data_IF_801828316375
#
_entry.id   IF_801828316375
#
_cell.length_a   1.000
_cell.length_b   1.000
_cell.length_c   1.000
_cell.angle_alpha   90.00
_cell.angle_beta   90.00
_cell.angle_gamma   90.00
#
_symmetry.space_group_name_H-M   'P 1'
#
loop_
_entity.id
_entity.type
_entity.pdbx_description
1 polymer ?
#
# COMPACT_ATOMS: atom_id res chain seq x y z
N UNK A 1 118.45 93.38 -21.13
CA UNK A 1 116.57 93.53 -21.38
C UNK A 1 116.43 92.08 -21.99
N UNK A 2 117.37 91.94 -23.54
CA UNK A 2 116.85 90.56 -24.43
C UNK A 2 117.03 89.54 -23.54
N UNK A 3 117.65 88.92 -22.27
CA UNK A 3 117.79 88.08 -21.47
C UNK A 3 116.60 88.28 -20.75
N UNK A 4 116.11 89.21 -20.26
CA UNK A 4 115.03 89.06 -19.27
C UNK A 4 113.67 89.12 -20.46
N UNK A 5 113.35 89.44 -22.01
CA UNK A 5 112.36 89.06 -22.77
C UNK A 5 112.19 87.23 -22.69
N UNK A 6 113.77 86.83 -22.99
CA UNK A 6 113.92 85.50 -23.13
C UNK A 6 113.45 84.90 -22.13
N UNK A 7 113.67 85.30 -20.69
CA UNK A 7 113.04 84.59 -19.31
C UNK A 7 111.63 84.65 -19.55
N UNK A 8 110.91 85.75 -19.59
CA UNK A 8 109.69 85.68 -20.14
C UNK A 8 109.54 84.95 -20.96
N UNK A 9 109.85 85.06 -22.29
CA UNK A 9 109.08 84.16 -23.09
C UNK A 9 109.26 82.41 -22.65
N UNK A 10 109.98 82.24 -21.83
CA UNK A 10 110.56 80.77 -21.27
C UNK A 10 109.17 80.09 -20.39
N UNK A 11 108.64 81.75 -19.67
CA UNK A 11 107.75 81.31 -18.69
C UNK A 11 106.25 81.53 -19.54
N UNK A 12 106.02 81.62 -20.83
CA UNK A 12 104.73 81.91 -21.36
C UNK A 12 104.58 80.58 -22.63
N UNK A 13 104.63 79.26 -21.27
CA UNK A 13 104.36 77.95 -22.34
C UNK A 13 102.96 77.73 -22.27
N UNK A 14 102.45 76.42 -23.30
CA UNK A 14 101.38 76.17 -23.40
C UNK A 14 100.59 75.48 -21.61
N UNK A 15 101.31 75.43 -21.01
CA UNK A 15 100.77 74.91 -19.15
C UNK A 15 100.57 76.26 -18.56
N UNK A 16 100.73 76.95 -19.13
CA UNK A 16 100.84 78.14 -18.21
C UNK A 16 99.27 78.96 -18.90
N UNK A 17 99.24 78.50 -20.15
CA UNK A 17 98.40 79.42 -20.63
C UNK A 17 96.46 78.31 -20.49
N UNK A 18 96.89 77.58 -20.33
CA UNK A 18 95.91 76.03 -20.06
C UNK A 18 95.53 76.34 -18.56
N UNK A 19 96.46 76.96 -17.85
CA UNK A 19 96.12 77.16 -16.29
C UNK A 19 95.38 78.81 -16.31
N UNK A 20 95.53 79.26 -17.17
CA UNK A 20 94.65 80.31 -17.45
C UNK A 20 93.37 80.50 -17.97
N UNK A 21 93.36 79.49 -18.54
CA UNK A 21 92.15 79.25 -19.33
C UNK A 21 91.08 78.46 -18.31
N UNK A 22 91.61 77.45 -17.60
CA UNK A 22 91.47 76.37 -16.73
C UNK A 22 90.49 77.23 -15.55
N UNK A 23 91.32 78.49 -15.17
CA UNK A 23 90.93 79.49 -14.13
C UNK A 23 89.80 80.62 -14.34
N UNK A 24 89.80 80.64 -15.88
CA UNK A 24 88.84 81.17 -16.52
C UNK A 24 86.77 80.58 -16.31
N UNK A 25 87.50 79.44 -16.39
CA UNK A 25 86.30 78.53 -16.29
C UNK A 25 85.89 77.97 -14.95
N UNK A 26 86.64 78.25 -13.68
CA UNK A 26 86.55 78.15 -12.65
C UNK A 26 85.97 79.34 -11.74
N UNK A 27 86.13 80.50 -12.37
CA UNK A 27 86.08 81.91 -12.31
C UNK A 27 84.41 82.35 -12.75
N UNK A 28 84.03 81.43 -13.58
CA UNK A 28 82.87 81.56 -14.42
C UNK A 28 83.54 82.82 -14.99
N UNK A 29 84.28 83.57 -16.12
CA UNK A 29 84.60 84.30 -17.10
C UNK A 29 84.17 83.94 -17.85
N UNK A 30 83.77 84.55 -18.71
CA UNK A 30 83.80 84.62 -20.47
C UNK A 30 84.85 85.03 -21.13
N UNK A 31 85.60 83.79 -21.72
CA UNK A 31 86.73 83.75 -22.45
C UNK A 31 86.65 84.51 -23.95
N UNK A 32 85.30 84.73 -24.17
CA UNK A 32 85.43 85.53 -25.49
C UNK A 32 84.98 87.05 -25.35
N UNK A 33 85.21 87.35 -24.31
CA UNK A 33 84.86 89.19 -24.00
C UNK A 33 86.29 90.08 -24.63
N UNK A 34 87.29 89.58 -24.92
CA UNK A 34 88.43 90.58 -25.27
C UNK A 34 87.57 90.51 -27.46
N UNK A 35 88.33 91.16 -28.12
CA UNK A 35 88.51 91.31 -29.70
C UNK A 35 88.38 90.12 -30.08
N UNK A 36 89.22 89.08 -29.97
CA UNK A 36 89.43 87.71 -30.07
C UNK A 36 89.50 87.00 -28.97
N UNK A 37 88.58 85.63 -29.41
CA UNK A 37 89.01 84.30 -27.96
C UNK A 37 89.63 84.30 -27.37
N UNK A 38 89.93 84.55 -26.22
CA UNK A 38 91.03 83.92 -25.47
C UNK A 38 92.22 82.50 -25.64
N UNK A 39 91.50 81.93 -26.66
CA UNK A 39 92.02 80.71 -27.00
C UNK A 39 92.76 80.69 -28.72
N UNK A 40 92.30 81.91 -29.23
CA UNK A 40 92.61 82.34 -30.73
C UNK A 40 93.49 83.11 -30.19
N UNK A 41 93.91 84.11 -29.15
CA UNK A 41 94.82 84.63 -28.65
C UNK A 41 95.92 84.01 -28.26
N UNK A 42 95.72 82.81 -27.57
CA UNK A 42 96.84 81.90 -27.17
C UNK A 42 97.49 81.30 -28.49
N UNK A 43 96.50 81.35 -29.53
CA UNK A 43 97.33 80.37 -30.69
C UNK A 43 98.31 81.62 -31.68
N UNK A 44 97.63 83.11 -31.44
CA UNK A 44 98.79 83.77 -31.65
C UNK A 44 100.15 84.35 -31.06
N UNK A 45 99.25 84.00 -29.39
CA UNK A 45 100.81 84.74 -28.40
C UNK A 45 102.19 83.60 -28.95
N UNK A 46 101.63 81.96 -29.25
CA UNK A 46 102.76 80.65 -29.49
C UNK A 46 103.56 81.06 -30.82
N UNK A 47 102.76 81.90 -31.46
CA UNK A 47 103.40 81.97 -33.08
C UNK A 47 103.98 83.22 -33.19
N UNK A 48 103.08 84.23 -32.12
CA UNK A 48 104.48 85.32 -31.90
C UNK A 48 105.60 85.20 -30.93
N UNK A 49 105.34 84.04 -29.98
CA UNK A 49 106.07 83.39 -29.12
C UNK A 49 107.60 82.65 -29.81
N UNK A 50 107.24 82.03 -30.79
CA UNK A 50 108.51 81.14 -31.45
C UNK A 50 109.35 82.03 -32.65
N UNK A 51 108.20 83.12 -32.90
CA UNK A 51 109.29 84.12 -34.04
C UNK A 51 110.22 85.01 -33.06
N UNK A 52 109.46 85.49 -31.87
CA UNK A 52 110.89 86.33 -31.18
C UNK A 52 111.79 85.36 -30.53
N UNK A 53 111.57 84.32 -30.05
CA UNK A 53 112.26 83.17 -29.73
C UNK A 53 113.44 83.03 -30.66
N UNK A 54 112.86 82.42 -32.03
CA UNK A 54 113.58 82.66 -32.79
C UNK A 54 115.10 83.82 -33.30
N UNK A 55 114.43 84.73 -33.23
CA UNK A 55 114.52 86.72 -33.52
C UNK A 55 116.19 86.72 -32.36
N UNK A 56 116.11 86.38 -31.15
CA UNK A 56 116.59 86.43 -30.13
C UNK A 56 117.75 85.05 -30.52
N UNK A 57 117.65 83.75 -30.75
CA UNK A 57 118.39 82.69 -30.91
C UNK A 57 119.49 83.48 -32.04
N UNK A 58 118.92 83.91 -33.31
CA UNK A 58 119.69 84.12 -34.27
C UNK A 58 120.55 85.40 -34.24
N UNK A 59 120.14 85.91 -32.47
CA UNK A 59 120.81 87.43 -32.56
C UNK A 59 120.26 89.07 -33.53
N UNK A 60 118.91 89.04 -34.02
CA UNK A 60 118.69 89.27 -34.97
C UNK A 60 117.90 90.75 -34.22
N UNK A 61 117.00 90.05 -33.09
CA UNK A 61 116.60 90.77 -32.30
C UNK A 61 117.42 91.79 -31.53
N UNK A 62 118.52 91.60 -31.51
CA UNK A 62 120.00 92.93 -30.76
C UNK A 62 120.01 94.02 -31.78
N UNK A 63 119.83 93.99 -33.35
CA UNK A 63 119.62 94.63 -34.35
C UNK A 63 118.65 95.78 -34.61
N UNK A 64 117.66 95.51 -33.08
CA UNK A 64 116.53 96.26 -33.74
C UNK A 64 116.91 97.72 -32.88
N UNK A 65 116.23 98.78 -33.16
CA UNK A 65 116.53 99.58 -32.00
C UNK A 65 116.29 99.59 -30.90
N UNK A 66 116.76 100.48 -29.96
CA UNK A 66 116.72 99.51 -28.15
C UNK A 66 115.48 100.50 -27.77
N UNK A 67 114.73 101.61 -28.64
CA UNK A 67 113.30 102.06 -28.28
C UNK A 67 112.29 100.61 -28.48
N UNK A 68 112.44 99.92 -29.72
CA UNK A 68 111.65 99.05 -30.33
C UNK A 68 111.81 97.86 -29.66
N UNK A 69 113.27 97.19 -28.88
CA UNK A 69 113.31 96.21 -27.86
C UNK A 69 112.77 96.98 -26.77
N UNK A 70 112.59 97.67 -26.19
CA UNK A 70 111.89 98.31 -25.05
C UNK A 70 110.12 98.04 -24.87
N UNK A 71 109.66 98.27 -26.34
CA UNK A 71 108.24 98.31 -26.53
C UNK A 71 107.73 96.63 -26.77
N UNK A 72 108.58 95.67 -26.76
CA UNK A 72 108.63 94.35 -27.10
C UNK A 72 108.76 93.87 -25.34
N UNK A 73 109.65 94.31 -24.47
CA UNK A 73 109.95 94.05 -23.21
C UNK A 73 108.39 94.47 -22.75
N UNK A 74 108.12 95.67 -22.73
CA UNK A 74 106.90 96.01 -21.79
C UNK A 74 105.23 95.78 -22.31
N UNK A 75 105.71 95.52 -23.81
CA UNK A 75 104.49 93.77 -24.47
C UNK A 75 104.40 92.96 -23.46
N UNK A 76 105.88 92.17 -23.19
CA UNK A 76 106.00 90.84 -23.07
C UNK A 76 105.70 90.67 -21.78
N UNK A 77 106.38 92.06 -20.84
CA UNK A 77 105.78 92.24 -19.27
C UNK A 77 104.61 92.15 -18.77
N UNK A 78 103.95 93.13 -19.69
CA UNK A 78 102.29 92.90 -19.29
C UNK A 78 101.55 91.91 -19.82
N UNK A 79 102.04 91.33 -21.12
CA UNK A 79 100.96 89.39 -20.83
C UNK A 79 101.61 88.99 -20.03
N UNK A 80 102.49 88.74 -19.05
CA UNK A 80 103.10 88.14 -18.18
C UNK A 80 102.35 88.29 -16.59
N UNK A 81 102.23 89.34 -16.90
CA UNK A 81 101.89 90.31 -15.43
C UNK A 81 99.90 90.04 -15.45
N UNK A 82 99.80 90.21 -17.10
CA UNK A 82 97.97 89.49 -17.04
C UNK A 82 97.51 88.15 -17.14
N UNK A 83 98.52 87.24 -17.47
CA UNK A 83 98.49 85.82 -17.24
C UNK A 83 98.71 85.51 -16.13
N UNK A 84 99.91 85.78 -15.32
CA UNK A 84 99.96 85.70 -13.48
C UNK A 84 98.66 86.28 -12.56
N UNK A 85 97.91 87.08 -12.71
CA UNK A 85 97.06 87.66 -12.48
C UNK A 85 95.88 87.05 -12.86
N UNK A 86 95.40 86.69 -13.83
CA UNK A 86 94.68 85.67 -14.60
C UNK A 86 94.32 84.43 -13.74
N UNK A 87 95.98 83.61 -13.86
CA UNK A 87 95.86 82.51 -13.13
C UNK A 87 95.97 82.67 -11.54
N UNK A 88 95.94 83.69 -10.50
CA UNK A 88 95.42 84.28 -9.44
C UNK A 88 94.53 84.47 -8.51
N UNK A 89 93.63 84.16 -10.24
CA UNK A 89 91.79 84.19 -9.92
C UNK A 89 91.31 86.20 -10.12
N UNK A 90 92.15 87.02 -10.91
CA UNK A 90 91.83 88.49 -11.12
C UNK A 90 91.26 88.44 -12.42
N UNK A 91 90.81 88.95 -13.05
CA UNK A 91 89.49 89.28 -14.26
C UNK A 91 90.42 89.93 -14.70
N UNK A 92 91.25 89.29 -15.86
CA UNK A 92 92.29 89.86 -17.03
C UNK A 92 91.64 89.66 -18.25
N UNK A 93 90.75 89.01 -18.33
CA UNK A 93 90.85 88.26 -19.98
C UNK A 93 91.16 89.34 -21.00
N UNK A 94 90.29 89.95 -20.53
CA UNK A 94 90.27 91.07 -22.20
C UNK A 94 91.92 91.99 -21.94
N UNK A 95 92.24 92.35 -21.10
CA UNK A 95 93.64 92.66 -20.93
C UNK A 95 94.89 92.11 -21.53
N UNK A 96 94.52 90.75 -21.22
CA UNK A 96 95.74 89.83 -21.69
C UNK A 96 95.23 89.51 -22.96
N UNK A 97 93.90 89.45 -23.77
CA UNK A 97 93.73 89.59 -25.06
C UNK A 97 94.11 90.30 -25.92
N UNK A 98 94.08 91.90 -24.61
CA UNK A 98 94.61 93.01 -25.82
C UNK A 98 96.07 92.93 -25.81
N UNK A 99 96.75 92.80 -24.95
CA UNK A 99 98.55 93.17 -24.63
C UNK A 99 99.01 91.88 -25.67
N UNK A 100 98.07 91.02 -25.84
CA UNK A 100 98.47 89.90 -27.10
C UNK A 100 98.95 90.27 -28.19
N UNK A 101 97.15 90.89 -28.66
CA UNK A 101 96.76 91.56 -29.98
C UNK A 101 97.82 92.48 -30.29
N UNK A 102 98.05 93.51 -29.06
CA UNK A 102 99.59 94.31 -29.75
C UNK A 102 100.42 94.01 -29.78
N UNK A 103 101.47 92.44 -28.97
CA UNK A 103 102.33 92.38 -29.22
C UNK A 103 102.53 91.61 -31.34
N UNK A 104 101.31 90.93 -31.44
CA UNK A 104 101.09 90.28 -32.60
C UNK A 104 101.54 91.27 -33.41
N UNK A 105 100.67 92.68 -33.34
CA UNK A 105 100.59 93.76 -34.19
C UNK A 105 102.06 94.16 -34.16
N UNK A 106 102.57 94.23 -33.43
CA UNK A 106 103.78 95.09 -33.33
C UNK A 106 104.90 93.80 -33.83
N UNK A 107 105.01 92.76 -34.27
CA UNK A 107 105.65 91.96 -34.79
C UNK A 107 105.19 92.00 -36.23
N UNK A 108 104.55 91.95 -36.36
CA UNK A 108 104.30 92.56 -38.02
C UNK A 108 104.47 93.79 -38.03
N UNK A 109 103.96 94.43 -37.75
CA UNK A 109 104.36 95.97 -37.52
C UNK A 109 106.02 96.10 -38.21
N UNK A 110 107.26 95.57 -37.05
CA UNK A 110 108.31 96.14 -37.36
C UNK A 110 109.01 94.62 -38.47
N UNK A 111 108.36 93.47 -38.93
CA UNK A 111 108.63 93.27 -39.94
C UNK A 111 109.70 91.78 -39.73
N UNK A 112 109.02 91.49 -38.21
CA UNK A 112 109.94 90.19 -37.55
C UNK A 112 109.72 89.10 -38.47
N UNK A 113 108.55 88.58 -38.77
CA UNK A 113 108.59 87.50 -40.14
C UNK A 113 109.69 87.20 -41.17
N UNK A 114 109.83 88.83 -41.78
CA UNK A 114 110.28 87.92 -42.82
C UNK A 114 112.33 88.21 -41.97
N UNK A 115 112.36 88.20 -41.39
CA UNK A 115 113.74 87.52 -40.66
C UNK A 115 114.18 86.39 -40.85
N UNK A 116 113.15 85.15 -41.15
CA UNK A 116 113.00 84.21 -41.41
C UNK A 116 113.39 83.49 -42.91
N UNK A 117 114.45 82.84 -43.30
CA UNK A 117 114.56 82.89 -44.34
C UNK A 117 114.25 81.35 -44.91
N UNK A 118 113.06 81.67 -45.38
CA UNK A 118 112.56 79.98 -46.04
C UNK A 118 111.64 80.42 -47.29
N UNK A 119 112.36 79.93 -48.56
CA UNK A 119 111.32 79.59 -49.66
C UNK A 119 111.36 78.23 -49.60
N UNK A 120 110.82 77.40 -48.93
CA UNK A 120 110.39 76.27 -48.78
C UNK A 120 108.68 75.88 -49.46
N UNK A 121 107.76 77.05 -49.52
CA UNK A 121 106.61 76.29 -49.12
C UNK A 121 105.69 75.97 -50.50
N UNK A 122 106.15 75.83 -52.14
CA UNK A 122 105.26 75.28 -52.89
C UNK A 122 105.39 73.90 -53.36
N UNK A 123 106.57 73.13 -53.10
CA UNK A 123 106.03 71.87 -53.63
C UNK A 123 105.95 70.93 -51.81
N UNK A 124 105.47 71.58 -50.85
CA UNK A 124 105.34 70.90 -50.11
C UNK A 124 103.80 71.49 -49.85
N UNK A 125 103.26 72.10 -50.66
CA UNK A 125 101.74 72.28 -50.80
C UNK A 125 101.42 71.69 -52.20
N UNK A 126 101.90 71.37 -52.94
CA UNK A 126 101.62 70.42 -54.13
C UNK A 126 101.62 68.92 -54.04
N UNK A 127 102.34 68.46 -52.88
CA UNK A 127 102.32 67.34 -52.22
C UNK A 127 101.13 67.21 -51.58
N UNK A 128 100.93 67.83 -50.76
CA UNK A 128 99.80 68.64 -49.58
C UNK A 128 98.40 68.19 -50.45
N UNK A 129 98.17 69.08 -51.61
CA UNK A 129 97.46 68.58 -52.59
C UNK A 129 96.92 67.66 -53.29
N UNK A 130 97.88 67.01 -53.43
CA UNK A 130 98.12 65.39 -54.19
C UNK A 130 97.56 64.45 -52.74
N UNK A 131 98.07 64.68 -51.86
CA UNK A 131 97.21 63.95 -50.32
C UNK A 131 96.09 64.09 -50.42
N UNK A 132 95.43 65.50 -50.80
CA UNK A 132 93.79 66.09 -50.31
C UNK A 132 92.96 64.88 -51.35
N UNK A 133 93.98 65.09 -52.83
CA UNK A 133 93.15 64.34 -53.70
C UNK A 133 92.53 63.21 -53.92
N UNK A 134 93.79 61.88 -53.35
CA UNK A 134 93.81 61.02 -52.83
C UNK A 134 92.68 60.19 -51.76
N UNK A 135 92.76 61.44 -50.51
CA UNK A 135 91.91 61.03 -49.65
C UNK A 135 90.22 61.53 -50.17
N UNK A 136 89.97 62.75 -50.77
CA UNK A 136 88.81 63.13 -51.59
C UNK A 136 88.40 62.18 -52.07
N UNK A 137 88.77 61.29 -53.20
CA UNK A 137 88.62 60.53 -53.53
C UNK A 137 88.23 58.87 -52.88
N UNK A 138 89.26 58.87 -52.01
CA UNK A 138 88.89 57.85 -50.87
C UNK A 138 87.62 57.88 -50.25
N UNK A 139 87.55 58.90 -49.83
CA UNK A 139 85.77 59.55 -48.83
C UNK A 139 84.95 59.44 -50.18
N UNK A 140 84.81 59.46 -51.05
CA UNK A 140 84.34 59.68 -51.82
C UNK A 140 83.16 58.27 -52.16
N UNK A 141 84.80 57.05 -52.38
CA UNK A 141 84.29 55.96 -52.79
C UNK A 141 83.63 55.37 -51.19
N UNK A 142 83.92 55.75 -50.12
CA UNK A 142 83.23 55.40 -48.71
C UNK A 142 81.70 56.14 -48.45
N UNK A 143 81.46 57.11 -49.12
CA UNK A 143 80.17 57.79 -49.20
C UNK A 143 79.39 57.08 -50.26
N UNK A 144 79.78 56.95 -51.34
CA UNK A 144 79.15 55.74 -52.50
C UNK A 144 78.64 54.40 -51.42
N UNK A 145 79.82 53.59 -50.65
CA UNK A 145 79.37 52.44 -50.25
C UNK A 145 78.47 52.66 -48.99
N UNK A 146 78.20 54.42 -48.33
CA UNK A 146 78.04 54.40 -47.37
C UNK A 146 76.19 54.75 -47.69
N UNK A 147 76.18 55.37 -49.20
CA UNK A 147 74.61 55.40 -49.14
C UNK A 147 74.10 53.74 -49.92
N UNK A 148 74.82 52.68 -50.69
CA UNK A 148 74.32 51.65 -51.12
C UNK A 148 74.01 51.08 -49.37
N UNK A 149 74.21 51.03 -48.15
CA UNK A 149 74.52 50.87 -47.00
C UNK A 149 73.02 51.29 -46.49
N UNK A 150 73.03 52.51 -47.13
CA UNK A 150 71.50 53.24 -46.35
C UNK A 150 70.05 52.85 -47.35
N UNK A 151 70.21 52.77 -48.43
CA UNK A 151 69.47 52.03 -49.29
C UNK A 151 69.13 50.49 -49.13
N UNK A 152 70.12 49.85 -48.41
CA UNK A 152 69.73 48.61 -47.85
C UNK A 152 68.99 48.65 -46.64
N UNK A 153 69.28 49.01 -45.78
CA UNK A 153 68.59 49.71 -44.12
C UNK A 153 67.69 49.89 -44.46
N UNK A 154 67.18 51.07 -45.51
CA UNK A 154 65.50 51.19 -45.73
C UNK A 154 64.67 50.47 -46.42
N UNK A 155 65.03 49.52 -47.07
CA UNK A 155 64.70 48.61 -47.58
C UNK A 155 64.10 47.42 -46.55
N UNK A 156 65.47 47.09 -45.48
CA UNK A 156 65.13 46.00 -44.54
C UNK A 156 64.01 46.72 -43.33
N UNK A 157 63.98 48.07 -43.18
CA UNK A 157 63.26 48.56 -42.28
C UNK A 157 61.81 48.70 -42.56
N UNK A 158 61.61 48.83 -43.91
CA UNK A 158 60.08 48.94 -44.31
C UNK A 158 59.75 47.61 -44.47
N UNK A 159 60.80 46.56 -44.71
CA UNK A 159 60.64 44.73 -44.94
C UNK A 159 60.08 44.48 -43.45
N UNK A 160 60.59 44.85 -42.18
CA UNK A 160 60.83 45.05 -40.37
C UNK A 160 58.98 45.28 -40.66
N UNK A 161 58.75 46.76 -41.02
CA UNK A 161 57.62 47.18 -40.90
C UNK A 161 56.80 46.50 -41.21
N UNK A 162 56.68 46.29 -42.77
CA UNK A 162 55.31 45.06 -42.96
C UNK A 162 55.25 43.85 -42.36
N UNK A 163 56.36 42.72 -41.54
CA UNK A 163 56.34 42.06 -41.09
C UNK A 163 55.53 42.32 -39.49
N UNK A 164 55.88 43.48 -39.12
CA UNK A 164 55.24 43.66 -37.22
C UNK A 164 53.62 43.78 -37.94
N UNK A 165 53.22 44.46 -38.80
CA UNK A 165 52.28 44.44 -39.43
C UNK A 165 51.16 43.42 -39.67
N UNK A 166 51.90 42.33 -40.31
CA UNK A 166 51.36 40.92 -40.11
C UNK A 166 51.30 39.91 -38.83
N UNK A 167 52.22 40.66 -37.88
CA UNK A 167 52.45 39.91 -36.57
C UNK A 167 51.53 40.00 -35.81
N UNK A 168 51.23 41.72 -35.79
CA UNK A 168 49.69 42.22 -35.50
C UNK A 168 48.94 41.62 -35.48
N UNK A 169 48.30 41.63 -37.16
CA UNK A 169 46.91 40.62 -37.60
C UNK A 169 47.26 39.36 -37.25
N UNK A 170 48.13 38.42 -37.07
CA UNK A 170 48.02 37.24 -36.70
C UNK A 170 47.77 37.14 -35.40
N UNK A 171 48.12 38.17 -34.32
CA UNK A 171 47.92 38.13 -32.55
C UNK A 171 46.66 38.04 -32.72
N UNK A 172 46.14 39.29 -33.49
CA UNK A 172 44.59 39.45 -33.36
C UNK A 172 43.45 38.18 -33.69
N UNK A 173 44.33 37.20 -34.69
CA UNK A 173 43.43 36.33 -34.92
C UNK A 173 43.69 35.36 -33.68
N UNK A 174 44.59 35.27 -33.52
CA UNK A 174 45.10 34.18 -32.41
C UNK A 174 43.91 34.40 -31.38
N UNK A 175 44.17 36.03 -30.92
CA UNK A 175 43.45 36.38 -29.55
C UNK A 175 42.09 35.97 -29.60
N UNK A 176 41.47 36.13 -30.76
CA UNK A 176 39.95 35.71 -31.34
C UNK A 176 39.65 34.64 -31.28
N UNK A 177 40.60 33.64 -31.89
CA UNK A 177 40.17 31.86 -31.53
C UNK A 177 40.03 31.61 -30.39
N UNK A 178 41.17 32.01 -29.79
CA UNK A 178 41.61 31.76 -28.15
C UNK A 178 40.12 32.31 -27.49
N UNK A 179 39.05 33.20 -27.36
CA UNK A 179 38.24 33.74 -27.02
C UNK A 179 36.78 32.84 -27.60
N UNK A 180 36.84 32.16 -28.76
CA UNK A 180 36.33 31.54 -29.22
C UNK A 180 36.20 29.83 -28.29
N UNK A 181 37.36 29.06 -28.51
CA UNK A 181 38.05 28.13 -27.76
C UNK A 181 37.45 28.28 -26.25
N UNK A 182 37.31 29.33 -25.19
CA UNK A 182 37.25 29.47 -24.13
C UNK A 182 35.45 29.35 -23.92
N UNK A 183 34.52 29.60 -24.79
CA UNK A 183 33.39 29.94 -24.81
C UNK A 183 33.14 29.02 -25.29
N UNK A 184 33.31 28.11 -26.52
CA UNK A 184 33.10 26.76 -26.43
C UNK A 184 33.23 25.38 -25.36
N UNK A 185 34.56 25.94 -24.76
CA UNK A 185 34.92 24.40 -23.21
C UNK A 185 33.61 25.02 -22.36
N UNK A 186 33.50 26.83 -22.70
CA UNK A 186 32.54 26.89 -21.33
C UNK A 186 31.06 26.16 -21.77
N UNK A 187 30.43 25.56 -22.80
CA UNK A 187 29.39 25.33 -23.75
C UNK A 187 29.72 23.86 -23.30
N UNK A 188 30.96 23.25 -23.63
CA UNK A 188 30.76 21.92 -23.04
C UNK A 188 30.89 21.52 -22.05
N UNK A 189 31.49 21.94 -21.07
CA UNK A 189 31.34 21.76 -19.60
C UNK A 189 29.87 21.84 -19.10
N UNK A 190 28.88 23.09 -19.39
CA UNK A 190 28.14 23.13 -18.85
C UNK A 190 26.69 21.42 -20.01
N UNK A 191 27.36 21.02 -20.95
CA UNK A 191 26.93 20.20 -21.68
C UNK A 191 27.01 19.06 -20.75
N UNK A 192 28.61 18.55 -20.42
CA UNK A 192 28.82 17.36 -19.63
C UNK A 192 28.31 17.92 -18.25
N UNK A 193 27.94 18.59 -17.52
CA UNK A 193 27.17 18.44 -15.87
C UNK A 193 25.62 18.07 -16.54
N UNK A 194 25.28 18.43 -17.63
CA UNK A 194 23.61 18.20 -17.68
C UNK A 194 23.37 16.65 -18.28
N UNK A 195 24.01 16.15 -18.89
CA UNK A 195 24.60 14.99 -19.01
C UNK A 195 24.87 14.45 -17.79
N UNK A 196 25.81 14.26 -16.80
CA UNK A 196 25.61 13.40 -15.57
C UNK A 196 24.23 13.70 -14.64
N UNK A 197 23.80 14.85 -14.73
CA UNK A 197 22.41 14.73 -14.01
C UNK A 197 21.65 14.25 -14.47
N UNK A 198 21.40 14.00 -16.32
CA UNK A 198 20.15 13.10 -16.65
C UNK A 198 20.69 11.72 -16.35
N UNK A 199 21.90 11.45 -16.44
CA UNK A 199 22.32 10.08 -16.15
C UNK A 199 21.89 9.77 -14.78
N UNK A 200 22.31 10.69 -13.74
CA UNK A 200 22.04 10.62 -12.51
C UNK A 200 19.75 9.98 -12.32
N UNK A 201 19.06 10.94 -13.12
CA UNK A 201 17.98 10.73 -13.19
C UNK A 201 17.66 9.43 -13.59
N UNK A 202 18.22 8.81 -14.78
CA UNK A 202 17.96 7.75 -15.34
C UNK A 202 18.30 6.05 -14.47
N UNK A 203 19.42 6.52 -13.93
CA UNK A 203 19.95 5.40 -12.76
C UNK A 203 18.60 5.58 -11.58
N UNK A 204 18.09 6.42 -11.09
CA UNK A 204 17.22 6.69 -9.90
C UNK A 204 15.52 5.74 -10.79
N UNK A 205 15.16 6.40 -11.84
CA UNK A 205 14.70 5.94 -12.98
C UNK A 205 14.68 3.97 -12.88
N UNK A 206 15.71 3.38 -12.85
CA UNK A 206 16.20 2.17 -12.92
C UNK A 206 15.71 1.77 -11.89
N UNK A 207 16.25 2.36 -10.83
CA UNK A 207 15.39 1.71 -9.53
C UNK A 207 14.17 1.47 -9.15
N UNK A 208 13.77 2.55 -9.45
CA UNK A 208 12.21 2.73 -9.02
C UNK A 208 11.41 1.68 -10.29
N UNK A 209 11.51 1.60 -11.43
CA UNK A 209 11.28 0.35 -12.33
C UNK A 209 11.44 -0.94 -11.94
N UNK A 210 12.31 -1.52 -11.24
CA UNK A 210 13.05 -2.80 -10.88
C UNK A 210 11.72 -2.96 -9.34
N UNK A 211 11.93 -1.89 -8.56
CA UNK A 211 10.96 -1.92 -7.57
C UNK A 211 9.31 -2.38 -7.92
N UNK A 212 9.09 -1.16 -9.30
CA UNK A 212 7.54 -1.38 -9.39
C UNK A 212 7.36 -3.41 -9.93
N UNK A 213 8.67 -3.54 -10.55
CA UNK A 213 8.37 -4.77 -11.30
C UNK A 213 8.35 -5.76 -10.18
N UNK A 214 9.07 -5.80 -8.94
CA UNK A 214 9.14 -6.66 -7.97
C UNK A 214 7.28 -6.41 -7.58
N UNK A 215 7.07 -5.70 -7.12
CA UNK A 215 6.18 -5.24 -6.31
C UNK A 215 5.02 -5.70 -7.55
N UNK A 216 4.74 -5.51 -8.68
CA UNK A 216 3.93 -6.05 -9.81
C UNK A 216 4.09 -7.45 -10.19
N UNK A 217 4.66 -8.47 -10.02
CA UNK A 217 5.27 -9.87 -9.66
C UNK A 217 4.57 -10.23 -8.74
N UNK A 218 4.80 -9.91 -7.42
CA UNK A 218 3.62 -10.35 -6.22
C UNK A 218 2.58 -10.19 -6.63
N UNK A 219 1.67 -8.95 -6.80
CA UNK A 219 0.69 -8.61 -7.63
C UNK A 219 0.29 -10.19 -8.17
N UNK A 220 0.63 -10.51 -9.36
CA UNK A 220 0.69 -11.67 -10.13
C UNK A 220 0.62 -12.64 -9.51
N UNK A 221 1.24 -13.15 -8.72
CA UNK A 221 1.41 -14.24 -7.65
C UNK A 221 0.00 -14.46 -6.60
N UNK A 222 -0.26 -13.10 -5.89
CA UNK A 222 -1.13 -13.00 -5.10
C UNK A 222 -2.74 -13.06 -6.43
N UNK A 223 -2.86 -13.09 -6.90
CA UNK A 223 -3.64 -12.79 -8.20
C UNK A 223 -3.66 -14.21 -8.25
N UNK A 224 -2.92 -15.06 -8.85
CA UNK A 224 -2.77 -16.53 -8.81
C UNK A 224 -3.27 -17.34 -7.91
N UNK A 225 -3.03 -16.84 -6.84
CA UNK A 225 -3.60 -17.96 -5.31
C UNK A 225 -4.96 -17.23 -5.50
N UNK A 226 -5.45 -16.48 -5.62
CA UNK A 226 -6.87 -16.44 -5.28
C UNK A 226 -7.67 -16.47 -6.35
N UNK A 227 -7.43 -16.83 -8.03
CA UNK A 227 -7.87 -17.99 -9.17
C UNK A 227 -7.68 -19.09 -8.54
N UNK A 228 -6.89 -19.52 -7.81
CA UNK A 228 -6.90 -20.90 -7.44
C UNK A 228 -8.14 -21.49 -6.63
N UNK A 229 -8.02 -20.21 -5.25
CA UNK A 229 -9.16 -20.47 -4.56
C UNK A 229 -10.51 -19.97 -4.64
N UNK A 230 -10.64 -19.39 -5.89
CA UNK A 230 -11.66 -18.96 -7.10
C UNK A 230 -12.08 -20.39 -7.77
N UNK A 231 -11.26 -21.43 -8.00
CA UNK A 231 -11.58 -22.58 -8.80
C UNK A 231 -11.95 -23.56 -7.76
N UNK A 232 -11.29 -23.71 -6.82
CA UNK A 232 -11.75 -24.07 -5.41
C UNK A 232 -13.30 -24.04 -5.12
N UNK A 233 -13.65 -23.37 -4.54
CA UNK A 233 -14.77 -22.55 -3.85
C UNK A 233 -16.15 -22.75 -5.15
N UNK A 234 -16.01 -22.59 -6.64
CA UNK A 234 -16.52 -23.08 -7.46
C UNK A 234 -16.95 -24.71 -7.70
N UNK A 235 -15.82 -25.64 -7.14
CA UNK A 235 -15.68 -27.08 -7.42
C UNK A 235 -16.48 -27.30 -5.96
N UNK A 236 -16.10 -27.03 -4.60
CA UNK A 236 -17.17 -27.03 -3.65
C UNK A 236 -18.52 -26.72 -3.80
N UNK A 237 -18.91 -25.62 -4.66
CA UNK A 237 -20.54 -25.59 -4.99
C UNK A 237 -21.48 -26.35 -6.16
N UNK A 238 -20.12 -26.99 -6.80
CA UNK A 238 -20.81 -27.61 -7.43
C UNK A 238 -20.97 -29.32 -6.60
N UNK A 239 -20.09 -29.58 -6.04
CA UNK A 239 -20.36 -31.06 -5.34
C UNK A 239 -21.47 -30.42 -4.34
N UNK A 240 -21.95 -28.88 -3.39
CA UNK A 240 -22.94 -29.32 -2.90
C UNK A 240 -24.41 -29.19 -3.66
N UNK A 241 -24.45 -28.25 -4.40
CA UNK A 241 -25.02 -28.61 -6.21
C UNK A 241 -25.81 -29.94 -6.00
N UNK A 242 -24.96 -31.07 -6.22
CA UNK A 242 -24.89 -32.28 -5.84
C UNK A 242 -25.60 -33.19 -5.30
N UNK A 243 -24.89 -32.72 -3.88
CA UNK A 243 -25.29 -33.19 -2.60
C UNK A 243 -27.21 -33.00 -2.85
N UNK A 244 -27.14 -31.81 -2.52
CA UNK A 244 -28.60 -31.29 -2.57
C UNK A 244 -29.65 -31.51 -3.30
N UNK A 245 -29.18 -31.62 -4.98
CA UNK A 245 -30.06 -33.08 -5.79
C UNK A 245 -30.07 -34.30 -5.36
N UNK A 246 -28.87 -35.16 -4.90
CA UNK A 246 -29.67 -36.41 -4.32
C UNK A 246 -30.32 -35.78 -3.42
N UNK A 247 -30.38 -35.19 -1.88
CA UNK A 247 -31.18 -35.44 -1.35
C UNK A 247 -32.49 -34.78 -1.81
N UNK A 248 -33.10 -34.20 -2.67
CA UNK A 248 -34.07 -34.05 -3.48
C UNK A 248 -34.78 -35.03 -3.41
N UNK A 249 -33.99 -36.04 -4.27
CA UNK A 249 -34.59 -37.15 -4.95
C UNK A 249 -34.73 -38.45 -3.75
N UNK A 250 -33.55 -38.08 -2.52
CA UNK A 250 -33.97 -39.08 -1.90
C UNK A 250 -35.38 -38.77 -1.13
N UNK A 251 -35.49 -37.56 -0.79
CA UNK A 251 -36.60 -37.29 -0.27
C UNK A 251 -37.93 -37.38 -0.43
N UNK A 252 -37.81 -37.22 -1.98
CA UNK A 252 -38.79 -37.28 -2.97
C UNK A 252 -39.30 -39.12 -2.64
N UNK A 253 -38.53 -39.63 -3.33
CA UNK A 253 -38.53 -40.97 -2.60
C UNK A 253 -39.49 -41.33 -1.38
N UNK A 254 -38.39 -41.04 -0.34
CA UNK A 254 -39.03 -41.22 0.75
C UNK A 254 -40.23 -40.48 1.08
N UNK A 255 -40.82 -39.66 0.92
CA UNK A 255 -41.82 -38.87 1.00
C UNK A 255 -42.99 -39.89 0.32
N UNK A 256 -43.00 -40.20 -1.34
CA UNK A 256 -43.52 -41.31 -2.57
C UNK A 256 -43.88 -42.79 -1.42
N UNK A 257 -42.62 -43.45 -1.11
CA UNK A 257 -42.81 -44.57 -0.32
C UNK A 257 -43.81 -44.29 1.38
N UNK A 258 -43.47 -42.91 2.03
CA UNK A 258 -44.07 -43.49 2.69
C UNK A 258 -45.78 -43.03 2.20
N UNK A 259 -46.13 -41.91 1.46
CA UNK A 259 -47.56 -41.86 1.18
C UNK A 259 -48.05 -43.55 0.89
N UNK A 260 -47.83 -44.40 0.16
CA UNK A 260 -47.83 -45.43 -0.63
C UNK A 260 -47.96 -46.54 0.97
N UNK A 261 -47.33 -46.21 2.17
CA UNK A 261 -47.44 -47.69 2.87
C UNK A 261 -48.62 -47.21 3.63
N UNK A 262 -48.56 -45.59 3.99
CA UNK A 262 -49.61 -44.86 4.43
C UNK A 262 -51.16 -44.87 3.67
N UNK A 263 -51.28 -45.05 2.53
CA UNK A 263 -52.50 -45.56 1.89
C UNK A 263 -52.40 -47.13 2.17
N UNK A 264 -52.02 -47.60 2.33
CA UNK A 264 -51.76 -49.22 2.41
C UNK A 264 -52.44 -49.61 3.94
N UNK A 265 -51.83 -48.97 5.47
CA UNK A 265 -52.22 -49.01 6.50
C UNK A 265 -53.71 -48.56 6.58
N UNK A 266 -54.42 -47.41 5.75
CA UNK A 266 -55.41 -47.01 5.89
C UNK A 266 -56.55 -47.79 5.30
N UNK A 267 -56.08 -48.22 4.08
CA UNK A 267 -57.03 -48.77 3.63
C UNK A 267 -57.26 -50.61 4.49
N UNK A 268 -55.96 -51.22 4.85
CA UNK A 268 -55.95 -52.46 5.68
C UNK A 268 -56.29 -51.64 7.41
N UNK A 269 -56.61 -50.79 7.56
CA UNK A 269 -57.03 -50.46 9.04
C UNK A 269 -58.92 -50.20 8.72
N UNK A 270 -58.96 -49.79 7.51
CA UNK A 270 -60.47 -49.64 7.06
C UNK A 270 -61.11 -50.83 7.00
N UNK A 271 -60.65 -51.82 6.49
CA UNK A 271 -60.50 -53.37 6.36
C UNK A 271 -60.72 -54.01 7.71
N UNK A 272 -60.06 -53.99 8.62
CA UNK A 272 -60.06 -54.32 9.79
C UNK A 272 -61.39 -53.66 10.82
N UNK A 273 -61.53 -52.65 10.68
CA UNK A 273 -62.57 -52.30 10.88
C UNK A 273 -63.95 -52.48 10.75
N UNK A 274 -63.84 -52.98 9.28
CA UNK A 274 -65.56 -53.36 8.81
C UNK A 274 -65.08 -55.35 9.16
N UNK A 275 -64.21 -55.73 9.43
CA UNK A 275 -64.12 -56.86 9.98
C UNK A 275 -64.70 -57.17 11.21
N UNK A 276 -64.54 -56.26 11.81
CA UNK A 276 -64.44 -55.75 13.21
C UNK A 276 -65.79 -55.82 13.54
N UNK A 277 -66.64 -54.82 12.88
CA UNK A 277 -68.09 -54.54 13.03
C UNK A 277 -68.85 -55.16 12.41
N UNK A 278 -68.81 -56.18 11.49
CA UNK A 278 -69.18 -57.36 11.51
C UNK A 278 -69.64 -58.63 12.32
N UNK A 279 -68.04 -58.79 13.19
CA UNK A 279 -67.89 -59.79 14.17
C UNK A 279 -68.68 -59.37 15.32
N UNK A 280 -68.53 -57.79 15.84
CA UNK A 280 -69.26 -57.45 16.94
C UNK A 280 -71.05 -56.98 16.60
N UNK A 281 -71.93 -57.41 15.45
CA UNK A 281 -73.17 -57.25 15.09
C UNK A 281 -72.94 -58.80 15.08
N UNK A 282 -72.33 -59.71 14.55
CA UNK A 282 -72.57 -61.25 14.90
C UNK A 282 -72.96 -61.60 16.40
N UNK A 283 -71.79 -61.32 17.35
CA UNK A 283 -71.49 -61.71 18.04
C UNK A 283 -72.19 -61.17 18.73
N UNK A 284 -72.59 -60.10 18.84
CA UNK A 284 -73.49 -59.58 20.54
C UNK A 284 -74.81 -59.10 20.03
N UNK A 285 -75.73 -58.62 19.27
CA UNK A 285 -77.04 -58.30 19.15
C UNK A 285 -78.38 -59.45 18.95
N UNK A 286 -77.76 -59.73 17.96
CA UNK A 286 -78.81 -60.96 17.30
C UNK A 286 -78.49 -62.64 17.53
N UNK A 287 -77.61 -63.00 18.13
CA UNK A 287 -77.23 -64.48 18.55
C UNK A 287 -78.04 -64.54 19.78
N UNK A 288 -77.35 -63.53 20.25
CA UNK A 288 -77.89 -63.53 22.30
C UNK A 288 -79.34 -63.31 21.97
N UNK A 289 -79.89 -62.29 20.99
CA UNK A 289 -81.78 -62.08 20.58
C UNK A 289 -82.09 -63.74 20.66
N UNK A 290 -81.65 -64.23 19.81
CA UNK A 290 -82.00 -65.63 18.83
C UNK A 290 -82.32 -66.32 19.51
N UNK A 291 -80.91 -66.59 20.53
CA UNK A 291 -80.82 -67.85 21.66
C UNK A 291 -81.86 -67.52 22.77
N UNK A 292 -81.77 -66.74 23.56
CA UNK A 292 -82.64 -66.22 24.73
C UNK A 292 -84.31 -65.97 24.49
N UNK A 293 -84.68 -65.40 22.94
CA UNK A 293 -85.82 -65.53 22.23
C UNK A 293 -86.39 -67.19 22.37
N UNK A 294 -85.78 -67.96 21.14
CA UNK A 294 -85.55 -69.27 21.39
C UNK A 294 -85.81 -70.08 22.96
N UNK A 295 -85.43 -69.60 23.53
CA UNK A 295 -85.33 -70.76 25.24
C UNK A 295 -86.64 -70.44 25.66
N UNK A 296 -87.02 -69.01 25.55
CA UNK A 296 -88.40 -68.51 26.29
C UNK A 296 -89.20 -69.22 25.72
N UNK A 297 -89.27 -69.37 24.44
CA UNK A 297 -90.41 -69.83 23.65
C UNK A 297 -90.41 -71.23 23.65
N UNK A 298 -89.45 -71.96 24.04
CA UNK A 298 -89.68 -73.49 24.51
C UNK A 298 -90.19 -73.37 26.21
N UNK A 299 -90.08 -72.59 27.16
CA UNK A 299 -90.32 -72.37 28.24
C UNK A 299 -91.76 -71.63 28.17
N UNK A 300 -91.95 -71.50 27.51
CA UNK A 300 -93.78 -70.62 27.59
C UNK A 300 -94.35 -71.91 27.17
N UNK A 301 -93.66 -72.37 26.16
CA UNK A 301 -94.66 -74.10 25.78
C UNK A 301 -95.03 -74.69 26.70
N UNK A 302 -93.55 -75.47 27.54
CA UNK A 302 -93.55 -75.95 28.98
C UNK A 302 -94.47 -75.21 30.05
N UNK A 303 -94.72 -73.44 29.92
CA UNK A 303 -95.52 -73.87 31.26
C UNK A 303 -96.99 -73.63 31.03
N UNK A 304 -97.40 -72.96 29.41
CA UNK A 304 -98.64 -73.50 29.00
C UNK A 304 -99.43 -75.30 29.31
N UNK A 305 -97.94 -76.27 29.26
CA UNK A 305 -98.40 -77.43 29.68
C UNK A 305 -98.53 -77.86 30.78
N UNK A 306 -97.73 -77.18 32.17
CA UNK A 306 -98.11 -77.28 33.34
C UNK A 306 -99.26 -76.42 33.42
N UNK A 307 -99.57 -75.37 33.12
CA UNK A 307 -101.22 -74.94 33.14
C UNK A 307 -102.56 -76.01 33.10
N UNK A 308 -102.08 -76.46 31.70
CA UNK A 308 -103.25 -77.29 31.62
C UNK A 308 -102.89 -78.70 32.78
N UNK A 309 -101.64 -78.92 32.84
CA UNK A 309 -102.21 -79.97 33.60
C UNK A 309 -102.68 -79.96 35.08
N UNK A 310 -102.34 -78.54 35.85
CA UNK A 310 -102.91 -78.27 36.58
C UNK A 310 -104.26 -77.83 36.39
N UNK A 311 -105.20 -77.39 35.73
CA UNK A 311 -106.33 -77.70 35.27
C UNK A 311 -107.38 -79.06 35.50
N UNK A 312 -106.66 -79.87 34.70
CA UNK A 312 -107.05 -81.04 34.82
C UNK A 312 -106.77 -81.27 35.90
N UNK A 313 -106.16 -81.33 36.69
CA UNK A 313 -105.77 -82.19 38.23
C UNK A 313 -106.77 -81.13 39.34
N UNK A 314 -107.01 -80.01 38.91
CA UNK A 314 -108.10 -79.17 39.99
C UNK A 314 -109.90 -79.87 39.22
N UNK A 315 -110.08 -80.28 38.27
CA UNK A 315 -110.96 -80.67 37.63
C UNK A 315 -111.15 -82.62 38.46
N UNK A 316 -110.22 -83.02 38.06
CA UNK A 316 -110.45 -84.53 38.71
C UNK A 316 -110.24 -84.28 40.74
N UNK A 317 -109.23 -83.04 40.81
CA UNK A 317 -109.65 -83.09 42.62
C UNK A 317 -111.16 -82.80 42.72
N UNK A 318 -112.33 -82.24 41.85
CA UNK A 318 -113.41 -81.80 42.43
C UNK A 318 -114.03 -82.63 41.81
N UNK A 319 -114.11 -83.25 40.67
CA UNK A 319 -114.48 -84.49 40.00
C UNK A 319 -114.59 -85.57 41.34
N UNK A 320 -113.60 -86.05 41.94
CA UNK A 320 -113.69 -87.11 42.21
C UNK A 320 -114.59 -87.28 43.80
N UNK A 321 -114.43 -86.47 44.57
CA UNK A 321 -115.12 -86.37 45.27
C UNK A 321 -116.44 -86.27 45.02
N UNK A 322 -116.81 -85.63 44.34
CA UNK A 322 -118.53 -85.55 43.54
C UNK A 322 -118.95 -87.01 43.23
N UNK A 323 -117.99 -87.75 42.48
CA UNK A 323 -118.22 -89.25 42.20
C UNK A 323 -118.71 -89.83 43.10
N UNK A 324 -117.68 -89.87 44.03
CA UNK A 324 -117.67 -90.95 45.15
C UNK A 324 -119.12 -90.56 45.99
N UNK A 325 -119.44 -89.17 46.34
CA UNK A 325 -120.18 -88.73 47.07
C UNK A 325 -122.21 -89.81 46.69
N UNK A 326 -121.97 -89.56 45.58
CA UNK A 326 -122.81 -89.72 44.03
C UNK A 326 -122.69 -91.29 44.34
N UNK A 327 -121.81 -92.17 44.69
CA UNK A 327 -121.88 -93.79 44.26
C UNK A 327 -121.89 -94.44 45.43
N UNK A 328 -121.72 -93.68 46.59
CA UNK A 328 -121.23 -94.71 48.06
C UNK A 328 -122.30 -94.27 49.22
N UNK A 329 -122.95 -94.71 49.71
CA UNK A 329 -123.96 -94.91 50.96
C UNK A 329 -123.48 -95.98 52.31
N UNK A 330 -122.73 -95.41 52.81
CA UNK A 330 -122.03 -96.21 54.17
C UNK A 330 -120.50 -95.37 54.23
N UNK A 331 -120.30 -95.35 55.18
CA UNK A 331 -118.70 -94.97 55.60
C UNK A 331 -117.82 -96.74 55.96
N UNK A 332 -117.81 -97.21 55.02
CA UNK A 332 -116.94 -98.25 54.68
C UNK A 332 -115.52 -98.22 54.06
N UNK A 333 -114.69 -99.41 54.35
CA UNK A 333 -113.64 -99.73 53.76
C UNK A 333 -112.86 -98.75 53.05
N UNK A 334 -114.18 -98.91 51.92
CA UNK A 334 -113.94 -98.26 50.52
C UNK A 334 -113.54 -97.12 50.55
N UNK A 335 -114.23 -96.20 51.56
CA UNK A 335 -114.09 -94.58 51.82
C UNK A 335 -113.07 -94.41 52.06
N UNK A 336 -112.15 -94.71 53.13
CA UNK A 336 -110.72 -94.62 53.72
C UNK A 336 -109.49 -94.96 52.22
N UNK A 337 -109.93 -96.11 51.36
CA UNK A 337 -108.67 -96.33 50.84
C UNK A 337 -109.67 -95.28 49.27
N UNK A 338 -109.97 -94.85 49.13
CA UNK A 338 -110.83 -93.93 48.28
C UNK A 338 -109.60 -92.10 48.78
N UNK A 339 -110.09 -92.36 50.13
CA UNK A 339 -109.42 -90.87 50.66
C UNK A 339 -107.77 -91.18 50.77
N UNK A 340 -106.99 -92.29 51.07
CA UNK A 340 -105.78 -92.72 50.66
C UNK A 340 -105.62 -92.12 49.13
N UNK A 341 -106.29 -92.27 48.34
CA UNK A 341 -105.75 -91.73 46.41
C UNK A 341 -106.15 -90.64 46.24
N UNK A 342 -106.83 -89.61 47.54
CA UNK A 342 -106.58 -88.30 47.46
C UNK A 342 -104.92 -87.95 48.38
N UNK A 343 -103.88 -88.14 48.83
CA UNK A 343 -102.57 -88.01 49.31
C UNK A 343 -101.69 -87.59 48.06
N UNK A 344 -101.92 -88.45 46.87
CA UNK A 344 -101.20 -88.38 45.42
C UNK A 344 -101.39 -87.37 45.16
N UNK A 345 -102.51 -86.74 45.14
CA UNK A 345 -103.52 -85.88 44.33
C UNK A 345 -102.97 -84.70 45.12
N UNK A 346 -103.09 -84.63 46.03
CA UNK A 346 -102.64 -83.30 47.02
C UNK A 346 -101.14 -83.21 46.73
N UNK A 347 -100.04 -83.83 46.94
CA UNK A 347 -98.43 -84.09 46.21
C UNK A 347 -98.76 -83.73 44.65
N UNK A 348 -99.44 -84.30 44.05
CA UNK A 348 -99.08 -83.85 42.54
C UNK A 348 -99.30 -82.44 42.20
N UNK A 349 -100.76 -81.87 42.81
CA UNK A 349 -100.93 -80.56 42.89
C UNK A 349 -100.04 -79.86 43.38
N UNK A 350 -99.62 -79.82 44.76
CA UNK A 350 -98.36 -79.12 45.12
C UNK A 350 -96.62 -78.73 44.37
N UNK A 351 -96.95 -80.23 43.75
CA UNK A 351 -96.21 -80.31 42.70
C UNK A 351 -95.95 -79.03 41.51
N UNK A 352 -97.29 -79.39 40.57
CA UNK A 352 -97.29 -78.75 39.51
C UNK A 352 -97.50 -77.26 39.72
N UNK A 353 -98.42 -77.09 40.35
CA UNK A 353 -97.93 -75.47 40.89
C UNK A 353 -96.64 -74.69 41.28
N UNK A 354 -95.22 -75.50 42.13
CA UNK A 354 -94.58 -75.34 41.97
C UNK A 354 -93.47 -75.62 41.23
N UNK A 355 -94.00 -76.39 40.08
CA UNK A 355 -93.42 -76.20 38.82
C UNK A 355 -93.63 -75.57 37.61
N UNK A 356 -95.09 -75.27 37.32
CA UNK A 356 -95.52 -74.00 37.20
C UNK A 356 -95.19 -72.69 37.45
N UNK A 357 -94.56 -72.41 38.97
CA UNK A 357 -94.39 -71.29 39.26
C UNK A 357 -93.19 -70.89 38.62
N UNK A 358 -91.87 -72.10 38.91
CA UNK A 358 -90.60 -71.88 38.57
C UNK A 358 -90.25 -71.67 36.83
N UNK A 359 -91.56 -72.43 36.29
CA UNK A 359 -90.68 -72.31 35.03
C UNK A 359 -91.37 -71.00 34.00
N UNK A 360 -92.69 -70.60 34.84
CA UNK A 360 -92.93 -69.15 34.45
C UNK A 360 -91.55 -67.71 35.11
N UNK A 361 -91.05 -68.12 36.48
CA UNK A 361 -90.12 -67.11 36.45
C UNK A 361 -89.08 -67.36 35.56
N UNK A 362 -88.54 -68.80 35.19
CA UNK A 362 -87.59 -68.90 33.90
C UNK A 362 -88.11 -68.16 32.85
N UNK A 363 -88.83 -68.19 32.19
CA UNK A 363 -89.70 -67.77 31.08
C UNK A 363 -89.94 -66.37 31.23
N UNK A 364 -89.85 -64.89 32.19
CA UNK A 364 -90.07 -63.90 32.40
C UNK A 364 -88.89 -63.67 32.39
N UNK A 365 -87.28 -63.77 33.35
CA UNK A 365 -86.50 -64.27 33.19
C UNK A 365 -85.42 -63.88 31.96
N UNK A 366 -86.08 -64.64 30.84
CA UNK A 366 -85.34 -64.92 29.84
C UNK A 366 -86.18 -64.29 28.78
N UNK A 367 -87.29 -64.05 28.90
CA UNK A 367 -88.11 -62.93 28.38
C UNK A 367 -86.80 -61.24 28.70
N UNK A 368 -86.86 -61.02 29.45
CA UNK A 368 -86.44 -59.84 30.07
C UNK A 368 -84.13 -60.28 29.50
N UNK A 369 -84.18 -61.06 29.46
CA UNK A 369 -82.89 -60.88 28.92
C UNK A 369 -82.60 -61.14 27.52
N UNK A 370 -83.91 -61.61 26.73
CA UNK A 370 -84.38 -61.55 25.26
C UNK A 370 -84.11 -59.85 24.56
N UNK A 371 -84.94 -59.44 25.36
CA UNK A 371 -85.72 -57.95 25.18
C UNK A 371 -84.57 -57.26 25.67
N UNK A 372 -83.46 -57.31 26.34
CA UNK A 372 -81.97 -56.41 26.38
C UNK A 372 -81.29 -56.62 25.52
N UNK A 373 -81.33 -57.89 25.21
CA UNK A 373 -80.04 -58.17 24.50
C UNK A 373 -80.34 -57.51 22.75
N UNK A 374 -81.81 -56.98 22.70
CA UNK A 374 -81.77 -55.93 21.46
C UNK A 374 -80.95 -54.62 21.63
N UNK A 375 -81.40 -54.39 22.89
CA UNK A 375 -81.16 -53.34 23.15
C UNK A 375 -79.78 -52.68 23.21
N UNK A 376 -78.50 -53.88 23.37
CA UNK A 376 -77.42 -54.05 23.61
C UNK A 376 -76.85 -53.30 21.87
N UNK A 377 -77.63 -53.74 20.34
CA UNK A 377 -77.07 -53.26 19.54
C UNK A 377 -76.92 -51.54 19.68
N UNK A 378 -77.87 -50.93 19.99
CA UNK A 378 -78.01 -49.00 19.91
C UNK A 378 -76.77 -48.58 21.06
N UNK A 379 -76.44 -49.65 22.25
CA UNK A 379 -75.48 -49.22 23.05
C UNK A 379 -73.92 -49.46 22.41
N UNK A 380 -73.96 -50.23 21.10
CA UNK A 380 -72.93 -50.41 20.74
C UNK A 380 -72.21 -49.63 19.28
N UNK A 381 -73.46 -48.55 19.05
CA UNK A 381 -73.81 -47.82 17.77
C UNK A 381 -73.48 -46.63 18.58
N UNK A 382 -73.54 -46.62 19.59
CA UNK A 382 -73.53 -44.98 20.50
C UNK A 382 -72.02 -44.99 20.18
N UNK A 383 -71.42 -45.88 21.46
CA UNK A 383 -69.73 -46.52 21.29
C UNK A 383 -68.81 -46.51 20.17
N UNK A 384 -69.37 -46.98 18.84
CA UNK A 384 -68.74 -46.52 17.19
C UNK A 384 -68.78 -45.21 17.09
N UNK A 385 -69.67 -44.52 17.32
CA UNK A 385 -69.50 -43.25 17.22
C UNK A 385 -68.68 -42.39 17.76
N UNK A 386 -68.21 -42.92 19.13
CA UNK A 386 -67.53 -41.98 20.41
C UNK A 386 -66.00 -42.49 20.06
N UNK A 387 -65.61 -43.67 19.97
CA UNK A 387 -64.31 -44.09 19.36
C UNK A 387 -63.58 -42.77 18.28
N UNK A 388 -64.47 -42.87 16.79
CA UNK A 388 -64.44 -42.21 15.86
C UNK A 388 -64.15 -40.77 16.59
N UNK A 389 -64.53 -39.75 17.06
CA UNK A 389 -64.88 -38.75 18.10
C UNK A 389 -63.32 -38.98 18.51
N UNK A 390 -62.32 -39.43 18.92
CA UNK A 390 -60.93 -38.95 18.94
C UNK A 390 -60.26 -38.31 20.38
N UNK A 391 -61.45 -38.10 21.24
CA UNK A 391 -61.14 -38.04 22.94
C UNK A 391 -60.97 -38.65 24.19
N UNK A 392 -60.15 -39.02 24.54
CA UNK A 392 -59.57 -39.99 25.70
C UNK A 392 -60.24 -39.98 27.06
N UNK A 393 -60.55 -38.47 27.31
CA UNK A 393 -61.15 -38.30 29.06
C UNK A 393 -62.79 -38.77 28.75
N UNK A 394 -63.10 -38.25 27.57
CA UNK A 394 -64.86 -38.70 27.66
C UNK A 394 -64.99 -39.97 27.49
N UNK A 395 -64.30 -40.76 26.77
CA UNK A 395 -63.93 -42.45 26.86
C UNK A 395 -64.41 -42.97 27.93
N UNK A 396 -63.94 -42.65 28.75
CA UNK A 396 -63.51 -43.39 30.30
C UNK A 396 -65.01 -43.19 31.03
N UNK A 397 -65.94 -41.97 31.23
CA UNK A 397 -66.85 -41.56 32.02
C UNK A 397 -68.26 -41.97 31.14
N UNK A 398 -68.13 -42.40 29.63
CA UNK A 398 -69.07 -43.15 29.17
C UNK A 398 -68.99 -44.50 29.01
N UNK A 399 -67.52 -44.88 29.27
CA UNK A 399 -67.51 -46.21 29.31
C UNK A 399 -67.89 -46.97 30.58
N UNK A 400 -67.94 -46.17 31.56
CA UNK A 400 -68.57 -46.36 33.13
C UNK A 400 -70.11 -46.50 32.90
N UNK A 401 -70.40 -45.08 32.93
CA UNK A 401 -72.32 -45.16 31.99
C UNK A 401 -72.67 -46.11 31.65
N UNK A 402 -72.28 -47.00 30.32
CA UNK A 402 -72.52 -48.22 30.15
C UNK A 402 -72.38 -48.72 30.62
N UNK A 403 -70.86 -49.23 30.69
CA UNK A 403 -71.18 -50.41 32.39
C UNK A 403 -72.22 -50.47 33.12
N UNK A 404 -72.05 -49.21 34.10
CA UNK A 404 -73.89 -48.42 34.55
C UNK A 404 -74.56 -49.12 34.60
N UNK A 405 -75.05 -48.04 32.62
CA UNK A 405 -76.55 -48.58 32.65
C UNK A 405 -76.57 -50.36 32.30
N UNK A 406 -75.68 -50.91 31.68
CA UNK A 406 -75.34 -52.64 31.96
C UNK A 406 -75.74 -53.36 33.18
N UNK A 407 -75.11 -53.15 33.96
CA UNK A 407 -75.58 -53.38 35.28
C UNK A 407 -76.57 -53.35 35.74
N UNK A 408 -77.34 -52.01 35.82
CA UNK A 408 -78.93 -51.53 35.62
C UNK A 408 -79.93 -52.26 35.25
N UNK A 409 -79.21 -52.16 34.31
CA UNK A 409 -80.43 -52.80 33.12
C UNK A 409 -80.51 -54.34 33.18
N UNK A 410 -79.31 -54.91 33.23
CA UNK A 410 -79.42 -56.82 33.33
C UNK A 410 -79.11 -57.24 34.79
N UNK A 411 -79.66 -56.45 36.20
CA UNK A 411 -79.93 -56.81 37.18
C UNK A 411 -81.22 -57.00 37.47
N UNK A 412 -81.64 -58.46 37.26
CA UNK A 412 -82.93 -59.43 37.35
C UNK A 412 -83.89 -57.93 38.00
N UNK A 413 -85.06 -57.47 37.51
CA UNK A 413 -86.02 -56.70 38.67
C UNK A 413 -85.92 -58.21 39.78
N UNK A 414 -86.13 -59.07 39.43
CA UNK A 414 -86.95 -60.36 40.10
C UNK A 414 -85.53 -60.99 41.31
N UNK A 415 -84.65 -60.15 41.70
CA UNK A 415 -83.71 -60.00 42.27
C UNK A 415 -84.23 -59.10 43.40
N UNK A 416 -84.94 -57.91 43.53
CA UNK A 416 -85.34 -57.05 44.23
C UNK A 416 -87.10 -57.40 44.99
N UNK A 417 -87.41 -58.03 44.29
CA UNK A 417 -88.82 -57.99 45.33
C UNK A 417 -88.67 -59.89 45.57
N UNK A 418 -88.07 -60.61 45.46
CA UNK A 418 -88.55 -62.00 46.22
C UNK A 418 -87.60 -61.90 47.15
N UNK A 419 -86.70 -61.17 47.32
CA UNK A 419 -85.19 -61.57 48.61
C UNK A 419 -86.90 -61.27 50.09
N UNK A 420 -87.55 -61.09 49.83
CA UNK A 420 -88.53 -60.94 51.04
C UNK A 420 -89.10 -62.39 51.33
N UNK A 421 -88.81 -63.43 50.25
CA UNK A 421 -89.85 -64.59 50.89
C UNK A 421 -88.99 -65.56 51.40
N UNK A 422 -87.75 -65.25 51.47
CA UNK A 422 -86.75 -66.23 52.25
C UNK A 422 -86.68 -66.15 54.15
N UNK A 423 -87.19 -65.37 54.16
CA UNK A 423 -87.66 -65.07 56.17
C UNK A 423 -88.86 -65.08 56.64
N UNK A 424 -89.75 -66.40 56.33
CA UNK A 424 -90.83 -66.37 57.08
C UNK A 424 -91.52 -67.90 56.57
N UNK A 425 -91.44 -69.11 57.78
CA UNK A 425 -92.01 -70.46 57.75
C UNK A 425 -91.22 -71.13 57.42
N UNK A 426 -90.83 -72.21 58.30
CA UNK A 426 -91.05 -72.78 59.80
C UNK A 426 -92.94 -73.03 59.68
N UNK A 427 -93.27 -73.82 58.76
CA UNK A 427 -94.48 -73.87 59.09
C UNK A 427 -95.09 -75.39 58.32
N UNK A 428 -94.34 -76.71 57.62
CA UNK A 428 -94.14 -77.33 57.17
C UNK A 428 -93.71 -78.84 57.95
N UNK A 429 -93.38 -78.68 58.96
CA UNK A 429 -92.59 -79.71 59.60
C UNK A 429 -93.54 -80.09 60.70
N UNK A 430 -94.55 -78.73 61.38
CA UNK A 430 -95.41 -79.12 62.35
C UNK A 430 -96.76 -79.55 62.10
N UNK A 431 -97.22 -79.36 60.59
CA UNK A 431 -98.45 -79.70 59.83
C UNK A 431 -98.09 -81.51 59.77
N UNK A 432 -97.29 -82.01 59.46
CA UNK A 432 -96.64 -83.02 58.98
C UNK A 432 -96.54 -84.24 60.57
N UNK A 433 -96.30 -83.49 61.68
CA UNK A 433 -96.36 -83.72 62.91
C UNK A 433 -97.54 -84.24 63.57
N UNK A 434 -98.91 -83.13 63.31
CA UNK A 434 -99.93 -83.20 63.47
C UNK A 434 -100.93 -84.29 62.94
N UNK A 435 -100.56 -84.45 61.80
CA UNK A 435 -101.12 -85.61 60.73
C UNK A 435 -100.55 -86.86 60.73
N UNK A 436 -99.38 -86.77 61.82
CA UNK A 436 -98.88 -88.42 61.98
C UNK A 436 -99.44 -88.33 63.64
N UNK A 437 -99.67 -87.33 64.53
CA UNK A 437 -100.49 -87.94 65.55
C UNK A 437 -102.07 -88.26 65.56
N UNK A 438 -102.42 -87.85 64.44
CA UNK A 438 -104.05 -87.94 64.16
C UNK A 438 -103.77 -88.82 64.02
N UNK A 439 -102.87 -89.45 62.93
CA UNK A 439 -102.91 -91.10 62.11
C UNK A 439 -102.81 -92.21 63.39
N UNK A 440 -101.74 -91.79 64.65
CA UNK A 440 -101.33 -92.59 65.77
C UNK A 440 -102.86 -92.59 66.57
N UNK A 441 -103.53 -91.64 66.44
CA UNK A 441 -104.82 -91.51 68.05
C UNK A 441 -106.09 -92.26 66.77
N UNK A 442 -105.85 -92.30 65.23
CA UNK A 442 -107.27 -92.95 64.93
C UNK A 442 -106.68 -94.36 64.79
N UNK A 443 -105.65 -94.70 64.85
CA UNK A 443 -105.09 -95.98 64.72
C UNK A 443 -105.32 -96.67 66.13
N UNK A 444 -105.14 -96.36 67.25
CA UNK A 444 -105.71 -97.03 68.28
C UNK A 444 -107.39 -96.74 68.89
N UNK A 445 -108.32 -96.52 68.00
CA UNK A 445 -109.66 -96.18 68.33
C UNK A 445 -110.25 -97.21 66.95
N UNK A 446 -109.58 -97.79 66.43
CA UNK A 446 -110.36 -98.86 65.71
C UNK A 446 -109.67 -100.31 65.36
N UNK A 447 -108.80 -100.82 66.33
CA UNK A 447 -108.86 -102.09 67.31
C UNK A 447 -106.96 -102.02 67.40
#
# INVERSE_FOLDING_TARGET
MIEKMWEILTTITEESQQASLSKCVELGLDQNRGLVSLEESFINLNSARFTLIDAIEKNKLVQLPITIQNKMFAMLESISKHQTSLIAGTDEVVNLANAIELLNVAIWQYGLHNLSDEVLGYEAKLNQLKTLELEAKDLRRKLHAGLKLNDRLELLVTKTSTQNEEIAAIVSTVNTAGAKVDSELIRITEAGQKATASLTVIQQSEATVTQQLAAANLSVADISAHETKITEFFERISEYRKKINTVEEDANKAVAGNKEKTDELITTLATLEGQIKEQLQKATGVSLFHSFGTRQGLLNSSTKWWLKALTVLVVVSVGLPVYVLNTTTGMDTAFFLKLSMSLPLIYAFTFCTLQYSRERKLEEEYAFKSNISISLMPYQELVEKLVAGGQPEEKQKYTTFIIDSINKVFTSPTEKIFDHENKQKSSSGDTIKQVSSLIETIGKTFK
#
